data_IF_096666682748
#
_entry.id   IF_096666682748
#
_cell.length_a   1.000
_cell.length_b   1.000
_cell.length_c   1.000
_cell.angle_alpha   90.00
_cell.angle_beta   90.00
_cell.angle_gamma   90.00
#
_symmetry.space_group_name_H-M   'P 1'
#
loop_
_entity.id
_entity.type
_entity.pdbx_description
1 polymer ?
#
# COMPACT_ATOMS: atom_id res chain seq x y z
N UNK A 1 16.10 -19.99 42.73
CA UNK A 1 16.21 -19.01 41.56
C UNK A 1 15.40 -18.75 40.59
N UNK A 2 15.29 -17.39 40.27
CA UNK A 2 14.47 -16.52 39.33
C UNK A 2 14.99 -16.50 38.37
N UNK A 3 13.90 -17.04 37.14
CA UNK A 3 14.23 -16.89 36.43
C UNK A 3 14.03 -15.54 35.46
N UNK A 4 14.98 -15.00 34.52
CA UNK A 4 15.23 -13.48 34.13
C UNK A 4 13.92 -13.17 33.48
N UNK A 5 13.29 -12.19 33.59
CA UNK A 5 12.33 -11.37 33.24
C UNK A 5 12.85 -10.84 31.99
N UNK A 6 12.23 -11.41 30.79
CA UNK A 6 12.10 -10.82 29.32
C UNK A 6 12.67 -9.67 28.75
N UNK A 7 13.73 -8.31 28.57
CA UNK A 7 13.30 -7.15 28.51
C UNK A 7 12.18 -7.06 27.97
N UNK A 8 11.66 -5.96 27.95
CA UNK A 8 10.32 -5.15 27.39
C UNK A 8 10.67 -5.18 25.83
N UNK A 9 12.22 -4.74 25.28
CA UNK A 9 12.15 -4.13 24.08
C UNK A 9 12.38 -5.24 22.80
N UNK A 10 12.51 -6.75 22.96
CA UNK A 10 12.61 -7.59 22.03
C UNK A 10 11.39 -8.24 21.70
N UNK A 11 10.17 -7.96 22.39
CA UNK A 11 8.66 -8.40 22.17
C UNK A 11 8.12 -7.26 21.69
N UNK A 12 7.94 -6.60 21.83
CA UNK A 12 7.60 -4.72 20.57
C UNK A 12 8.20 -4.81 19.32
N UNK A 13 9.25 -5.29 19.27
CA UNK A 13 10.41 -5.26 18.27
C UNK A 13 9.37 -6.61 16.79
N UNK A 14 9.37 -7.55 17.69
CA UNK A 14 8.77 -9.09 16.66
C UNK A 14 7.44 -8.50 16.44
N UNK A 15 6.34 -7.94 16.98
CA UNK A 15 5.27 -7.54 17.03
C UNK A 15 5.24 -6.21 16.30
N UNK A 16 6.22 -5.46 16.02
CA UNK A 16 6.07 -4.45 14.93
C UNK A 16 6.51 -5.28 13.48
N UNK A 17 7.52 -6.06 13.56
CA UNK A 17 7.89 -7.20 12.73
C UNK A 17 6.36 -7.32 11.54
N UNK A 18 5.98 -8.07 12.42
CA UNK A 18 4.64 -9.08 12.46
C UNK A 18 3.52 -7.72 11.49
N UNK A 19 3.20 -6.94 12.35
CA UNK A 19 2.38 -5.88 12.31
C UNK A 19 2.66 -5.19 10.67
N UNK A 20 3.71 -4.88 10.32
CA UNK A 20 4.73 -4.35 8.96
C UNK A 20 4.07 -5.27 8.08
N UNK A 21 4.46 -6.70 8.12
CA UNK A 21 3.91 -7.99 7.15
C UNK A 21 2.43 -7.87 6.69
N UNK A 22 1.45 -7.88 7.97
CA UNK A 22 0.02 -8.00 7.85
C UNK A 22 -0.41 -6.22 7.30
N UNK A 23 0.14 -5.30 7.82
CA UNK A 23 -0.10 -3.52 7.47
C UNK A 23 0.66 -3.90 6.08
N UNK A 24 1.35 -4.54 5.56
CA UNK A 24 1.39 -3.83 3.85
C UNK A 24 0.76 -4.66 2.84
N UNK A 25 0.54 -5.45 3.27
CA UNK A 25 -0.57 -6.51 2.18
C UNK A 25 -2.30 -5.96 2.92
N UNK A 26 -2.73 -5.40 3.70
CA UNK A 26 -3.95 -4.46 3.39
C UNK A 26 -3.49 -3.25 2.93
N UNK A 27 -2.40 -2.10 3.17
CA UNK A 27 -1.88 -1.41 2.51
C UNK A 27 -1.66 -1.47 1.23
N UNK A 28 -1.55 -2.66 0.34
CA UNK A 28 -1.23 -2.47 -0.95
C UNK A 28 -2.60 -3.36 -1.22
N UNK A 29 -3.78 -3.58 -0.64
CA UNK A 29 -4.31 -3.99 -1.21
C UNK A 29 -5.85 -2.93 -1.64
N UNK A 30 -5.44 -1.80 0.22
CA UNK A 30 -6.25 -0.59 -0.49
C UNK A 30 -5.33 0.41 -1.35
N UNK A 31 -3.71 0.44 -1.28
CA UNK A 31 -4.17 1.00 -3.22
C UNK A 31 -3.98 0.60 -4.08
N UNK A 32 -4.20 -0.75 -4.63
CA UNK A 32 -4.82 -1.50 -5.45
C UNK A 32 -6.34 -0.84 -5.58
N UNK A 33 -7.11 -1.26 -4.30
CA UNK A 33 -8.66 -0.78 -4.43
C UNK A 33 -8.87 0.69 -5.01
N UNK A 34 -7.73 1.51 -4.47
CA UNK A 34 -8.11 3.25 -5.11
C UNK A 34 -7.75 3.40 -6.40
N UNK A 35 -6.86 2.35 -7.03
CA UNK A 35 -6.25 2.56 -8.28
C UNK A 35 -7.58 2.23 -9.31
N UNK A 36 -8.46 0.73 -8.84
CA UNK A 36 -9.28 0.78 -9.76
C UNK A 36 -10.34 1.66 -9.46
N UNK A 37 -10.63 2.38 -8.24
CA UNK A 37 -11.86 3.28 -8.16
C UNK A 37 -11.35 4.31 -9.62
N UNK A 38 -10.20 4.48 -9.27
CA UNK A 38 -9.63 5.93 -9.86
C UNK A 38 -9.81 5.84 -11.31
N UNK A 39 -9.52 4.59 -11.72
CA UNK A 39 -9.55 3.98 -13.04
C UNK A 39 -10.93 3.92 -13.34
N UNK A 40 -11.67 3.57 -12.85
CA UNK A 40 -13.55 3.72 -13.02
C UNK A 40 -14.10 4.61 -13.49
N UNK A 41 -13.55 5.55 -12.34
CA UNK A 41 -14.12 7.32 -12.69
C UNK A 41 -13.18 7.90 -13.43
N UNK A 42 -12.17 7.37 -14.22
CA UNK A 42 -11.27 7.84 -15.56
C UNK A 42 -11.93 7.58 -16.63
N UNK A 43 -12.79 6.15 -16.26
CA UNK A 43 -13.25 5.65 -17.43
C UNK A 43 -14.30 5.86 -17.86
N UNK A 44 -15.66 6.97 -16.83
CA UNK A 44 -16.45 7.51 -16.70
C UNK A 44 -16.43 8.90 -17.30
N UNK A 45 -15.24 9.30 -17.27
CA UNK A 45 -14.61 10.71 -17.76
C UNK A 45 -14.63 10.37 -19.58
N UNK A 46 -14.49 11.88 -20.40
CA UNK A 46 -14.32 12.03 -21.58
C UNK A 46 -13.48 11.66 -21.61
N UNK A 47 -12.31 10.61 -22.80
CA UNK A 47 -11.33 10.65 -22.79
C UNK A 47 -11.04 11.93 -24.10
N UNK A 48 -9.58 12.72 -23.34
CA UNK A 48 -8.94 13.46 -24.12
C UNK A 48 -9.23 15.34 -23.69
N UNK A 49 -10.04 14.86 -22.38
CA UNK A 49 -10.06 16.56 -21.38
C UNK A 49 -8.44 16.50 -21.16
N UNK A 50 -8.13 17.39 -20.03
CA UNK A 50 -7.34 18.53 -19.78
C UNK A 50 -7.66 17.64 -18.18
N UNK A 51 -8.62 17.24 -17.67
CA UNK A 51 -8.95 16.79 -16.15
C UNK A 51 -9.06 15.29 -16.65
N UNK A 52 -9.07 14.79 -17.69
CA UNK A 52 -8.79 12.97 -18.00
C UNK A 52 -7.31 12.87 -17.84
N UNK A 53 -6.30 13.88 -18.20
CA UNK A 53 -4.73 13.39 -18.32
C UNK A 53 -4.22 13.73 -16.73
N UNK A 54 -4.65 14.63 -16.09
CA UNK A 54 -4.82 14.74 -14.67
C UNK A 54 -5.17 13.58 -14.08
N UNK A 55 -5.84 12.70 -14.11
CA UNK A 55 -6.27 11.44 -13.26
C UNK A 55 -6.05 10.60 -13.97
N UNK A 56 -5.34 10.55 -15.36
CA UNK A 56 -4.63 9.54 -15.66
C UNK A 56 -3.38 9.16 -15.74
N UNK A 57 -2.54 10.43 -15.26
CA UNK A 57 -1.26 10.58 -14.20
C UNK A 57 -1.44 10.10 -13.00
N UNK A 58 -2.31 10.60 -12.30
CA UNK A 58 -2.82 10.21 -10.73
C UNK A 58 -2.99 8.49 -10.78
N UNK A 59 -3.49 7.93 -11.58
CA UNK A 59 -3.43 6.67 -11.79
C UNK A 59 -2.41 6.23 -11.98
N UNK A 60 -1.82 6.56 -12.72
CA UNK A 60 -0.27 5.58 -13.36
C UNK A 60 0.43 5.65 -11.97
N UNK A 61 0.42 7.19 -11.02
CA UNK A 61 1.84 6.88 -10.19
C UNK A 61 1.09 6.49 -8.95
N UNK A 62 -0.33 5.78 -8.84
CA UNK A 62 -0.53 4.91 -7.84
C UNK A 62 -0.51 3.70 -8.42
N UNK A 63 -0.58 3.19 -9.25
CA UNK A 63 -0.32 1.94 -10.05
C UNK A 63 1.01 1.43 -10.06
N UNK A 64 2.24 2.47 -10.47
CA UNK A 64 3.47 2.40 -9.99
C UNK A 64 4.23 2.02 -8.36
N UNK A 65 3.00 3.33 -7.61
CA UNK A 65 3.58 2.93 -5.84
C UNK A 65 3.38 1.54 -6.17
N UNK A 66 2.01 0.85 -6.24
CA UNK A 66 1.35 -0.42 -5.89
C UNK A 66 2.52 -1.38 -6.53
N UNK A 67 3.21 -1.12 -7.86
CA UNK A 67 4.10 -2.16 -8.56
C UNK A 67 5.39 -2.06 -7.61
N UNK A 68 5.78 -0.84 -7.47
CA UNK A 68 7.37 -0.93 -6.04
C UNK A 68 7.21 -1.44 -5.08
N UNK A 69 5.37 -1.87 -4.68
CA UNK A 69 5.68 -2.26 -3.15
C UNK A 69 5.36 -3.84 -3.50
N UNK A 70 5.20 -4.03 -4.38
CA UNK A 70 4.97 -5.44 -4.90
C UNK A 70 6.63 -6.23 -5.07
N UNK A 71 7.29 -5.49 -6.29
CA UNK A 71 8.76 -5.46 -6.11
C UNK A 71 9.50 -6.15 -5.08
N UNK A 72 8.93 -5.10 -3.77
CA UNK A 72 9.87 -4.95 -2.69
C UNK A 72 9.37 -6.27 -1.53
N UNK A 73 8.32 -6.54 -1.83
CA UNK A 73 8.03 -8.04 -0.87
C UNK A 73 8.33 -9.35 -1.83
N UNK A 74 8.51 -9.05 -2.88
CA UNK A 74 8.80 -10.48 -2.97
C UNK A 74 10.42 -10.65 -3.46
#
# INVERSE_FOLDING_TARGET
>A
MRKPRPKPGRKQEKMKEKAWKNGCEAKFEQMVANYHKEKEVLASMEEGSDEYNKQKKHCDSLFASAEKFFSQYQ
#
